data_IF_746885451152
#
_entry.id   IF_746885451152
#
_cell.length_a   1.000
_cell.length_b   1.000
_cell.length_c   1.000
_cell.angle_alpha   90.00
_cell.angle_beta   90.00
_cell.angle_gamma   90.00
#
_symmetry.space_group_name_H-M   'P 1'
#
loop_
_entity.id
_entity.type
_entity.pdbx_description
1 polymer ?
#
# COMPACT_ATOMS: atom_id res chain seq x y z
N UNK A 1 12.33 -14.66 -3.93
CA UNK A 1 12.18 -13.53 -4.02
C UNK A 1 10.97 -13.00 -3.94
N UNK A 2 11.83 -11.35 -3.32
CA UNK A 2 10.37 -10.22 -2.71
C UNK A 2 9.76 -9.91 -4.32
N UNK A 3 8.85 -10.69 -4.89
CA UNK A 3 8.09 -9.84 -5.72
C UNK A 3 8.09 -8.02 -5.65
N UNK A 4 8.71 -7.14 -6.73
CA UNK A 4 8.41 -5.95 -7.11
C UNK A 4 7.05 -5.33 -6.69
N UNK A 5 6.04 -5.00 -5.26
CA UNK A 5 4.94 -4.86 -6.15
C UNK A 5 4.60 -3.45 -6.76
N UNK A 6 5.27 -2.92 -7.62
CA UNK A 6 5.20 -1.63 -8.33
C UNK A 6 4.60 -2.13 -9.49
N UNK A 7 5.35 -3.56 -10.72
CA UNK A 7 4.48 -4.22 -10.94
C UNK A 7 3.04 -4.99 -10.95
N UNK A 8 2.47 -4.78 -10.10
CA UNK A 8 1.24 -5.38 -9.90
C UNK A 8 0.52 -4.49 -10.77
N UNK A 9 -0.65 -4.86 -11.32
CA UNK A 9 -1.76 -3.97 -12.17
C UNK A 9 -1.99 -3.03 -10.76
N UNK A 10 -2.53 -1.56 -11.06
CA UNK A 10 -2.85 -1.08 -10.32
C UNK A 10 -4.09 -0.95 -9.39
N UNK A 11 -4.94 -1.82 -9.99
CA UNK A 11 -6.15 -2.35 -9.06
C UNK A 11 -5.69 -3.47 -8.14
N UNK A 12 -5.18 -4.27 -8.34
CA UNK A 12 -4.28 -5.25 -7.20
C UNK A 12 -3.37 -4.43 -6.07
N UNK A 13 -2.50 -3.66 -6.80
CA UNK A 13 -1.77 -2.32 -6.03
C UNK A 13 -3.06 -1.87 -4.66
N UNK A 14 -4.37 -1.29 -5.28
CA UNK A 14 -5.21 -0.61 -4.64
C UNK A 14 -6.34 -1.58 -4.01
N UNK A 15 -6.57 -2.80 -4.06
CA UNK A 15 -7.02 -4.21 -3.49
C UNK A 15 -6.39 -3.84 -2.40
N UNK A 16 -4.72 -3.74 -2.38
CA UNK A 16 -3.87 -4.30 -1.09
C UNK A 16 -3.77 -3.22 -0.16
N UNK A 17 -4.06 -1.88 -0.84
CA UNK A 17 -3.41 -0.95 0.11
C UNK A 17 -5.41 -0.47 1.05
N UNK A 18 -6.21 -0.70 0.51
CA UNK A 18 -7.56 -1.14 0.63
C UNK A 18 -7.48 -1.93 1.90
N UNK A 19 -7.16 -3.24 1.83
CA UNK A 19 -7.08 -4.29 2.82
C UNK A 19 -6.21 -4.01 3.74
N UNK A 20 -4.97 -3.62 4.02
CA UNK A 20 -4.06 -2.35 4.65
C UNK A 20 -4.73 -1.99 5.46
N UNK A 21 -5.40 -1.04 4.98
CA UNK A 21 -5.96 -0.11 6.29
C UNK A 21 -7.26 -1.09 6.82
N UNK A 22 -8.09 -1.65 6.21
CA UNK A 22 -9.11 -2.40 6.60
C UNK A 22 -8.57 -3.09 7.77
N UNK A 23 -7.19 -3.80 7.77
CA UNK A 23 -6.92 -4.50 8.74
C UNK A 23 -6.45 -3.53 10.41
N UNK A 24 -5.84 -2.68 9.30
CA UNK A 24 -5.33 -1.86 10.60
C UNK A 24 -6.13 -1.07 10.77
N UNK A 25 -7.59 -1.34 10.85
CA UNK A 25 -8.66 -0.51 11.89
C UNK A 25 -9.03 -1.80 12.50
N UNK A 26 -9.36 -2.94 12.33
CA UNK A 26 -8.84 -4.23 13.09
C UNK A 26 -8.38 -4.43 14.26
N UNK A 27 -7.28 -3.30 14.62
CA UNK A 27 -6.17 -3.28 15.40
C UNK A 27 -5.54 -4.17 15.01
N UNK A 28 -4.78 -4.98 13.70
CA UNK A 28 -4.07 -5.81 13.82
C UNK A 28 -2.59 -4.81 13.54
N UNK A 29 -1.49 -5.50 13.91
CA UNK A 29 -0.49 -4.94 13.81
C UNK A 29 0.34 -5.01 12.42
N UNK A 30 1.17 -4.25 12.39
CA UNK A 30 2.05 -3.81 10.92
C UNK A 30 2.82 -5.01 10.10
N UNK A 31 3.17 -5.92 10.79
CA UNK A 31 3.90 -7.45 10.72
C UNK A 31 2.79 -8.51 10.07
N UNK A 32 1.69 -8.47 10.82
CA UNK A 32 0.48 -9.20 11.32
C UNK A 32 0.08 -9.00 9.05
N UNK A 33 -0.43 -7.49 9.26
CA UNK A 33 -0.94 -6.83 7.98
C UNK A 33 -0.25 -7.14 6.53
N UNK A 34 1.29 -7.32 7.44
CA UNK A 34 2.04 -7.40 5.55
C UNK A 34 2.25 -8.59 4.79
N UNK A 35 2.27 -9.82 6.17
CA UNK A 35 2.12 -11.23 5.87
C UNK A 35 1.20 -11.96 4.48
N UNK A 36 -0.08 -11.22 5.23
CA UNK A 36 -1.33 -11.90 3.82
C UNK A 36 -1.32 -10.73 2.65
N UNK A 37 -0.22 -10.10 3.09
CA UNK A 37 -0.28 -8.83 1.65
C UNK A 37 0.71 -9.16 0.53
N UNK A 38 1.74 -10.56 1.16
CA UNK A 38 2.65 -10.10 0.64
C UNK A 38 3.46 -9.15 0.57
N UNK A 39 3.11 -8.19 1.85
CA UNK A 39 3.68 -6.64 1.28
C UNK A 39 5.47 -6.71 2.66
N UNK A 40 6.14 -5.33 2.02
CA UNK A 40 6.95 -4.95 2.90
C UNK A 40 6.35 -4.40 4.24
N UNK A 41 6.36 -4.67 5.15
CA UNK A 41 6.19 -3.37 6.51
C UNK A 41 6.18 -1.95 6.17
N UNK A 42 7.29 -1.42 5.74
CA UNK A 42 7.36 -0.33 5.77
C UNK A 42 6.48 0.31 4.60
N UNK A 43 6.36 -0.29 3.43
CA UNK A 43 4.71 -0.04 2.81
C UNK A 43 3.59 0.18 3.32
N UNK A 44 3.14 -1.17 3.99
CA UNK A 44 2.19 -1.08 4.78
C UNK A 44 2.30 0.44 6.15
N UNK A 45 3.22 0.62 6.45
CA UNK A 45 3.65 1.66 7.67
C UNK A 45 3.30 3.11 6.33
N UNK A 46 3.74 2.69 5.31
CA UNK A 46 3.31 4.26 4.64
C UNK A 46 2.25 4.68 4.02
N UNK A 47 1.65 3.31 3.70
CA UNK A 47 -0.22 3.22 3.58
C UNK A 47 -0.61 4.12 4.87
N UNK A 48 -0.29 3.23 5.79
CA UNK A 48 -1.57 3.69 7.18
C UNK A 48 -1.17 5.15 7.43
N UNK A 49 -0.20 5.41 7.02
CA UNK A 49 0.67 7.03 7.45
C UNK A 49 -0.36 8.13 6.56
N UNK A 50 -0.07 7.27 5.19
CA UNK A 50 -0.64 8.22 4.06
C UNK A 50 -2.31 7.75 4.36
N UNK A 51 -2.70 7.39 4.25
CA UNK A 51 -4.31 7.07 5.06
C UNK A 51 -4.81 8.16 6.44
N UNK A 52 -3.51 8.51 7.30
CA UNK A 52 -3.61 9.01 8.32
C UNK A 52 -3.98 10.51 8.15
N UNK A 53 -3.03 11.11 7.44
CA UNK A 53 -3.18 12.27 6.58
C UNK A 53 -3.82 12.74 5.77
N UNK A 54 -4.54 11.94 4.80
CA UNK A 54 -6.01 12.52 4.61
C UNK A 54 -7.06 11.61 3.87
N UNK A 55 -6.86 10.30 4.46
CA UNK A 55 -7.17 9.43 3.94
C UNK A 55 -7.58 8.45 2.93
N UNK A 56 -8.45 7.81 2.33
CA UNK A 56 -8.36 6.83 0.98
C UNK A 56 -7.97 7.66 -0.26
N UNK A 57 -8.27 9.01 -0.31
CA UNK A 57 -7.85 10.45 -1.33
C UNK A 57 -6.20 10.48 -1.59
N UNK A 58 -6.08 10.50 -0.32
CA UNK A 58 -3.95 10.03 -0.04
C UNK A 58 -3.45 9.24 -0.61
N UNK A 59 -4.15 8.17 -0.89
CA UNK A 59 -3.06 6.99 -1.93
C UNK A 59 -3.34 7.47 -3.78
N UNK A 60 -3.72 8.31 -3.79
CA UNK A 60 -3.88 8.82 -5.44
C UNK A 60 -3.21 9.90 -5.61
N UNK A 61 -2.24 10.41 -4.99
CA UNK A 61 -1.26 11.26 -4.51
C UNK A 61 -0.05 11.05 -4.95
N UNK A 62 0.50 9.59 -4.80
CA UNK A 62 1.28 9.01 -5.23
C UNK A 62 1.29 7.93 -6.75
N UNK A 63 0.48 9.04 -7.35
CA UNK A 63 0.82 8.71 -9.72
C UNK A 63 1.94 8.48 -8.99
N UNK A 64 2.52 7.78 -10.13
CA UNK A 64 4.28 7.69 -10.66
C UNK A 64 4.51 8.76 -10.87
N UNK A 65 6.11 9.26 -10.48
CA UNK A 65 5.96 10.84 -11.60
C UNK A 65 5.93 10.06 -13.07
N UNK A 66 6.10 11.08 -14.37
CA UNK A 66 6.14 10.68 -15.50
C UNK A 66 6.63 9.20 -15.31
N UNK A 67 6.55 8.51 -16.44
CA UNK A 67 7.10 7.35 -16.82
C UNK A 67 8.14 7.85 -17.79
N UNK A 68 9.40 8.22 -18.29
CA UNK A 68 10.67 8.79 -18.37
C UNK A 68 10.93 7.84 -19.65
N UNK A 69 9.43 7.24 -20.77
CA UNK A 69 10.44 6.85 -21.79
C UNK A 69 11.47 7.32 -22.32
N UNK A 70 12.69 6.30 -22.68
CA UNK A 70 13.64 6.48 -22.81
C UNK A 70 13.78 6.03 -24.11
#
# INVERSE_FOLDING_TARGET
>A
MKKDGRSLKKQVQEKKRRMSIKFWKQSLSTPEIAEPLEGSIRSVQRWISAYKSGGISAFKTHQQGPQVER
#
